data_IF_724478948582
#
_entry.id   IF_724478948582
#
_cell.length_a   1.000
_cell.length_b   1.000
_cell.length_c   1.000
_cell.angle_alpha   90.00
_cell.angle_beta   90.00
_cell.angle_gamma   90.00
#
_symmetry.space_group_name_H-M   'P 1'
#
loop_
_entity.id
_entity.type
_entity.pdbx_description
1 polymer ?
#
# COMPACT_ATOMS: atom_id res chain seq x y z
N UNK A 1 -6.89 35.98 -45.50
CA UNK A 1 -5.72 35.61 -44.67
C UNK A 1 -5.96 35.55 -43.59
N UNK A 2 -5.98 36.22 -42.38
CA UNK A 2 -6.47 36.76 -41.31
C UNK A 2 -7.21 35.49 -40.62
N UNK A 3 -8.46 35.26 -41.36
CA UNK A 3 -9.76 34.18 -40.96
C UNK A 3 -9.69 32.83 -41.52
N UNK A 4 -8.17 32.90 -42.30
CA UNK A 4 -8.16 31.33 -42.48
C UNK A 4 -7.31 30.82 -41.55
N UNK A 5 -6.28 31.91 -40.88
CA UNK A 5 -5.87 31.50 -39.92
C UNK A 5 -6.33 30.91 -38.61
N UNK A 6 -7.50 32.40 -38.42
CA UNK A 6 -8.57 31.75 -37.05
C UNK A 6 -9.39 30.48 -37.39
N UNK A 7 -9.24 30.18 -38.42
CA UNK A 7 -9.94 28.96 -38.55
C UNK A 7 -8.96 27.34 -38.51
N UNK A 8 -8.16 27.84 -38.63
CA UNK A 8 -7.00 27.25 -38.35
C UNK A 8 -6.26 26.72 -37.29
N UNK A 9 -6.42 27.79 -36.20
CA UNK A 9 -5.91 28.07 -34.72
C UNK A 9 -7.38 26.82 -34.03
N UNK A 10 -8.56 27.44 -34.46
CA UNK A 10 -9.67 26.58 -33.77
C UNK A 10 -9.99 25.19 -33.84
N UNK A 11 -9.34 24.69 -35.51
CA UNK A 11 -9.17 23.40 -35.44
C UNK A 11 -8.58 22.76 -34.60
N UNK A 12 -6.66 23.38 -34.45
CA UNK A 12 -5.88 22.79 -34.02
C UNK A 12 -6.19 22.58 -32.27
N UNK A 13 -7.03 23.85 -32.01
CA UNK A 13 -7.08 23.45 -30.20
C UNK A 13 -8.26 22.42 -30.13
N UNK A 14 -9.32 22.06 -30.60
CA UNK A 14 -10.69 21.05 -31.25
C UNK A 14 -9.93 19.94 -30.91
N UNK A 15 -8.87 19.24 -31.54
CA UNK A 15 -8.38 18.37 -31.54
C UNK A 15 -7.28 17.79 -30.31
N UNK A 16 -6.75 18.93 -29.55
CA UNK A 16 -5.80 18.46 -28.52
C UNK A 16 -6.98 18.36 -27.23
N UNK A 17 -8.29 17.97 -27.08
CA UNK A 17 -9.54 17.85 -26.46
C UNK A 17 -9.63 17.06 -26.06
N UNK A 18 -9.70 16.09 -27.33
CA UNK A 18 -10.36 14.72 -27.62
C UNK A 18 -9.16 13.64 -27.15
N UNK A 19 -7.75 13.58 -27.16
CA UNK A 19 -6.83 12.97 -27.22
C UNK A 19 -6.69 12.54 -25.44
N UNK A 20 -7.44 13.14 -24.63
CA UNK A 20 -7.16 12.76 -22.93
C UNK A 20 -8.26 11.20 -22.83
N UNK A 21 -9.04 11.28 -23.76
CA UNK A 21 -10.64 10.47 -22.91
C UNK A 21 -10.17 8.92 -23.66
N UNK A 22 -8.73 8.53 -23.73
CA UNK A 22 -8.90 6.91 -23.44
C UNK A 22 -9.05 6.07 -22.43
N UNK A 23 -10.01 5.85 -22.26
CA UNK A 23 -10.64 5.01 -21.63
C UNK A 23 -10.42 3.66 -21.73
N UNK A 24 -9.09 3.67 -21.55
CA UNK A 24 -7.94 2.05 -21.36
C UNK A 24 -8.34 1.94 -19.58
N UNK A 25 -9.43 1.58 -19.68
CA UNK A 25 -9.28 0.79 -18.19
C UNK A 25 -8.18 -0.19 -18.31
N UNK A 26 -7.64 -0.30 -16.98
CA UNK A 26 -6.21 -1.18 -17.06
C UNK A 26 -7.28 -2.64 -16.93
N UNK A 27 -6.98 -3.45 -18.14
CA UNK A 27 -7.38 -4.76 -18.19
C UNK A 27 -7.02 -5.82 -17.09
N UNK A 28 -7.11 -5.82 -15.94
CA UNK A 28 -6.60 -6.30 -14.82
C UNK A 28 -7.03 -7.99 -14.91
N UNK A 29 -6.61 -8.67 -15.23
CA UNK A 29 -6.34 -10.12 -14.82
C UNK A 29 -7.01 -10.74 -13.61
N UNK A 30 -8.19 -10.62 -12.95
CA UNK A 30 -7.80 -10.90 -11.01
C UNK A 30 -7.45 -12.36 -10.91
N UNK A 31 -6.30 -12.36 -10.69
CA UNK A 31 -5.84 -13.99 -10.28
C UNK A 31 -6.77 -14.76 -9.57
N UNK A 32 -7.40 -15.66 -10.15
CA UNK A 32 -8.58 -16.46 -9.56
C UNK A 32 -7.83 -17.70 -8.89
N UNK A 33 -7.12 -17.35 -7.46
CA UNK A 33 -6.18 -17.74 -6.79
C UNK A 33 -7.04 -18.59 -5.71
N UNK A 34 -7.01 -19.40 -5.51
CA UNK A 34 -8.03 -20.18 -4.09
C UNK A 34 -7.27 -19.83 -2.91
N UNK A 35 -7.84 -19.06 -1.99
CA UNK A 35 -7.68 -18.34 -0.74
C UNK A 35 -7.30 -18.58 0.18
N UNK A 36 -7.57 -20.30 0.07
CA UNK A 36 -7.92 -21.16 1.21
C UNK A 36 -6.95 -21.54 1.64
N UNK A 37 -5.50 -21.44 1.22
CA UNK A 37 -3.82 -21.38 1.89
C UNK A 37 -3.14 -19.49 2.34
N UNK A 38 -3.80 -18.69 1.86
CA UNK A 38 -3.65 -17.75 2.52
C UNK A 38 -3.90 -17.47 4.02
N UNK A 39 -4.26 -19.04 4.71
CA UNK A 39 -4.00 -18.51 5.76
C UNK A 39 -3.98 -19.81 6.48
N UNK A 40 -2.95 -20.59 6.84
CA UNK A 40 -2.37 -21.27 7.52
C UNK A 40 -1.17 -21.09 8.51
N UNK A 41 -0.58 -19.83 8.63
CA UNK A 41 0.33 -19.93 9.73
C UNK A 41 -0.09 -19.33 10.96
N UNK A 42 -1.33 -19.23 11.42
CA UNK A 42 -2.03 -19.07 12.73
C UNK A 42 -2.07 -19.61 13.44
N UNK A 43 -2.14 -21.01 12.93
CA UNK A 43 -2.39 -22.42 13.23
C UNK A 43 -1.01 -23.20 13.70
N UNK A 44 -0.37 -22.82 12.68
CA UNK A 44 1.46 -23.52 12.69
C UNK A 44 2.16 -22.91 14.11
N UNK A 45 2.31 -21.10 13.64
CA UNK A 45 2.64 -20.79 15.41
C UNK A 45 2.66 -20.79 16.71
N UNK A 46 1.11 -21.05 16.66
CA UNK A 46 0.83 -21.03 18.07
C UNK A 46 0.75 -22.26 18.78
N UNK A 47 0.87 -23.14 18.35
CA UNK A 47 0.88 -24.39 18.76
C UNK A 47 2.28 -24.39 19.62
N UNK A 48 3.00 -24.11 18.97
CA UNK A 48 4.67 -24.19 19.75
C UNK A 48 4.30 -22.91 20.62
N UNK A 49 5.01 -23.39 22.23
CA UNK A 49 5.00 -22.78 22.80
C UNK A 49 6.57 -21.09 22.70
N UNK A 50 7.60 -21.80 21.72
CA UNK A 50 8.79 -20.67 21.48
C UNK A 50 8.48 -19.88 20.94
N UNK A 51 7.62 -20.63 19.24
CA UNK A 51 7.06 -19.63 18.52
C UNK A 51 6.01 -18.55 18.95
N UNK A 52 5.44 -19.17 19.67
CA UNK A 52 4.23 -17.80 20.33
C UNK A 52 5.33 -16.57 21.42
N UNK A 53 5.94 -17.39 22.05
CA UNK A 53 7.15 -16.41 22.68
C UNK A 53 7.88 -15.28 21.93
N UNK A 54 8.35 -15.95 20.29
CA UNK A 54 8.92 -15.14 19.44
C UNK A 54 7.75 -14.61 18.76
N UNK A 55 6.81 -14.93 18.05
CA UNK A 55 5.77 -13.62 18.30
C UNK A 55 5.28 -12.52 19.05
N UNK A 56 5.52 -13.16 20.27
CA UNK A 56 5.41 -11.85 21.22
C UNK A 56 6.37 -10.49 21.17
N UNK A 57 7.34 -11.41 21.11
CA UNK A 57 8.39 -10.33 21.14
C UNK A 57 8.89 -9.58 19.42
N UNK A 58 8.45 -10.23 18.56
CA UNK A 58 8.73 -9.49 17.66
C UNK A 58 7.53 -8.65 17.12
N UNK A 59 6.50 -8.55 17.73
CA UNK A 59 5.05 -7.70 17.97
C UNK A 59 5.51 -6.44 19.20
N UNK A 60 6.26 -6.42 19.93
CA UNK A 60 6.98 -5.72 20.55
C UNK A 60 7.88 -4.82 20.17
N UNK A 61 8.67 -5.56 19.71
CA UNK A 61 9.87 -4.57 18.68
C UNK A 61 9.42 -3.66 17.73
N UNK A 62 8.17 -4.04 16.79
CA UNK A 62 7.72 -3.53 15.89
C UNK A 62 6.79 -2.29 16.19
N UNK A 63 6.09 -2.52 17.59
CA UNK A 63 5.32 -1.45 18.05
C UNK A 63 6.32 -0.49 18.81
N UNK A 64 7.47 -1.01 19.46
CA UNK A 64 8.25 -0.01 20.15
C UNK A 64 9.16 0.47 19.11
N UNK A 65 9.53 -0.30 17.66
CA UNK A 65 10.68 0.76 16.90
C UNK A 65 10.08 1.14 15.81
N UNK A 66 8.95 0.34 15.24
CA UNK A 66 8.59 0.82 13.56
C UNK A 66 7.28 1.43 13.52
N UNK A 67 6.50 1.42 14.74
CA UNK A 67 5.09 1.51 14.16
C UNK A 67 5.24 3.28 14.45
N UNK A 68 4.45 3.68 13.42
CA UNK A 68 4.11 5.00 13.80
C UNK A 68 2.19 5.24 13.48
N UNK A 69 2.29 6.71 14.11
CA UNK A 69 0.86 6.81 14.12
C UNK A 69 0.05 6.64 12.53
N UNK A 70 0.22 6.93 11.62
CA UNK A 70 0.42 6.93 10.27
C UNK A 70 0.76 5.64 9.33
N UNK A 71 1.52 4.65 10.02
CA UNK A 71 2.07 3.31 9.20
C UNK A 71 3.12 2.76 9.95
N UNK A 72 3.49 1.86 9.60
CA UNK A 72 5.12 0.98 9.62
C UNK A 72 6.05 1.77 8.83
N UNK A 73 7.49 1.56 9.53
CA UNK A 73 8.19 2.20 8.65
C UNK A 73 8.72 1.17 8.02
N UNK A 74 9.34 1.01 6.99
CA UNK A 74 9.94 -0.13 6.33
C UNK A 74 11.35 -0.30 6.85
N UNK A 75 12.41 0.74 7.30
CA UNK A 75 13.39 0.56 8.03
C UNK A 75 13.46 1.06 9.88
N UNK A 76 14.98 0.52 10.61
CA UNK A 76 14.84 0.91 12.06
C UNK A 76 15.57 2.26 11.90
N UNK A 77 16.65 2.50 11.09
CA UNK A 77 17.57 3.92 10.85
C UNK A 77 17.25 4.79 10.60
N UNK A 78 17.02 6.02 11.37
CA UNK A 78 16.88 7.37 10.90
C UNK A 78 17.61 7.83 9.90
N UNK A 79 18.55 7.33 10.01
CA UNK A 79 19.64 8.10 8.85
C UNK A 79 19.41 8.11 7.60
N UNK A 80 19.33 9.13 6.90
CA UNK A 80 19.18 9.08 5.19
C UNK A 80 20.55 8.37 4.79
N UNK A 81 19.68 6.97 4.30
CA UNK A 81 20.71 6.29 3.16
C UNK A 81 20.76 7.18 1.73
N UNK A 82 21.83 6.70 0.83
CA UNK A 82 21.59 6.92 -0.57
C UNK A 82 20.37 6.52 -1.10
N UNK A 83 19.94 6.92 -1.89
CA UNK A 83 18.39 7.60 -2.46
C UNK A 83 17.85 6.31 -3.36
N UNK A 84 18.95 5.11 -3.43
CA UNK A 84 18.88 4.22 -4.42
C UNK A 84 17.91 3.41 -4.04
N UNK A 85 18.13 3.25 -2.63
CA UNK A 85 17.41 2.05 -1.75
C UNK A 85 16.30 2.72 -1.33
N UNK A 86 14.82 1.90 -0.93
CA UNK A 86 13.78 2.74 0.00
C UNK A 86 14.16 2.33 1.51
N UNK A 87 15.01 3.24 1.60
CA UNK A 87 15.78 3.15 2.87
C UNK A 87 15.30 4.03 3.93
N UNK A 88 14.50 4.63 3.79
CA UNK A 88 14.02 6.16 4.86
C UNK A 88 12.81 5.71 5.70
N UNK A 89 12.41 6.72 6.58
CA UNK A 89 11.23 6.63 6.83
C UNK A 89 9.81 6.75 6.51
N UNK A 90 10.39 5.94 5.21
CA UNK A 90 9.01 5.77 4.00
C UNK A 90 8.03 4.88 4.69
N UNK A 91 7.00 4.90 4.27
CA UNK A 91 5.59 3.96 4.68
C UNK A 91 5.43 3.43 3.41
N UNK A 92 5.58 1.56 3.07
CA UNK A 92 4.74 1.12 1.55
C UNK A 92 3.66 0.87 2.74
N UNK A 93 2.74 0.48 1.12
CA UNK A 93 1.42 0.42 1.24
C UNK A 93 1.37 -1.31 1.65
N UNK A 94 2.84 -2.29 1.34
CA UNK A 94 3.25 -3.34 1.43
C UNK A 94 3.24 -3.48 3.22
N UNK A 95 4.04 -3.37 3.64
CA UNK A 95 4.36 -2.79 5.51
C UNK A 95 3.27 -2.74 6.21
N UNK A 96 2.46 -1.60 5.55
CA UNK A 96 0.93 -1.08 6.44
C UNK A 96 0.31 -2.85 6.47
N UNK A 97 -0.25 -3.45 4.69
CA UNK A 97 -0.82 -4.66 4.57
C UNK A 97 -0.53 -5.83 5.37
N UNK A 98 0.59 -6.17 5.43
CA UNK A 98 1.32 -7.04 6.19
C UNK A 98 0.62 -7.02 8.13
N UNK A 99 0.86 -5.81 8.31
CA UNK A 99 0.33 -5.00 9.77
C UNK A 99 -0.96 -5.40 9.61
N UNK A 100 -2.02 -4.90 8.85
CA UNK A 100 -3.09 -5.11 9.04
C UNK A 100 -3.76 -6.19 9.22
N UNK A 101 -2.97 -7.25 7.96
CA UNK A 101 -3.25 -8.55 8.07
C UNK A 101 -3.15 -9.38 8.97
N UNK A 102 -1.93 -9.32 9.98
CA UNK A 102 -1.27 -9.30 11.49
C UNK A 102 -2.68 -9.22 12.49
N UNK A 103 -3.00 -7.78 12.88
CA UNK A 103 -3.93 -7.46 13.46
C UNK A 103 -5.65 -8.01 13.47
N UNK A 104 -5.56 -8.07 12.45
CA UNK A 104 -6.95 -9.28 11.59
C UNK A 104 -6.71 -10.64 12.31
N UNK A 105 -5.46 -11.08 11.62
CA UNK A 105 -5.47 -12.69 12.00
C UNK A 105 -5.35 -12.62 13.76
N UNK A 106 -5.40 -11.80 14.46
CA UNK A 106 -5.46 -11.89 15.86
C UNK A 106 -6.03 -10.71 16.47
N UNK A 107 -7.31 -10.81 15.88
CA UNK A 107 -8.84 -10.24 16.71
C UNK A 107 -8.26 -8.69 16.71
N UNK A 108 -7.27 -7.91 16.63
CA UNK A 108 -7.14 -6.82 17.36
C UNK A 108 -7.57 -5.80 16.45
N UNK A 109 -8.96 -5.87 15.93
CA UNK A 109 -9.48 -4.91 15.33
C UNK A 109 -9.43 -3.08 15.57
N UNK A 110 -9.44 -3.27 17.02
CA UNK A 110 -9.27 -1.87 17.71
C UNK A 110 -8.44 -1.20 17.05
N UNK A 111 -7.06 -1.62 17.18
CA UNK A 111 -5.66 -1.04 16.37
C UNK A 111 -5.72 -0.52 14.75
N UNK A 112 -6.89 -0.96 14.03
CA UNK A 112 -6.65 -1.03 12.82
C UNK A 112 -7.21 0.70 12.78
N UNK A 113 -6.34 1.58 12.16
CA UNK A 113 -6.50 2.87 11.68
C UNK A 113 -8.10 2.98 10.43
N UNK A 114 -8.92 4.29 11.19
CA UNK A 114 -10.26 4.07 10.68
C UNK A 114 -9.22 4.91 9.61
N UNK A 115 -10.22 4.35 8.46
CA UNK A 115 -9.87 5.03 6.72
C UNK A 115 -11.45 6.45 7.26
N UNK A 116 -10.63 7.45 6.97
CA UNK A 116 -11.59 8.74 6.87
C UNK A 116 -12.12 8.25 5.76
N UNK A 117 -13.77 8.39 6.13
CA UNK A 117 -14.39 8.45 4.51
C UNK A 117 -14.31 9.29 3.89
N UNK A 118 -14.45 9.24 2.10
CA UNK A 118 -14.18 10.68 1.48
C UNK A 118 -15.26 11.18 1.25
N UNK A 119 -14.89 12.64 1.47
CA UNK A 119 -16.36 13.86 1.40
C UNK A 119 -17.17 13.33 0.15
#
# INVERSE_FOLDING_TARGET
MRKIVKILIACLSGLLITACSSNNEAQVTIPNRQTNKMVLAKYQMRSNPVNKQRAKQLSRFIKANMLAKQGIYTNLSQQKQPAELATGHEMLSESSGMWLTYLALNKQTKAIPKIPKPN
#
